data_IF_745565347756
#
_entry.id   IF_745565347756
#
_cell.length_a   1.000
_cell.length_b   1.000
_cell.length_c   1.000
_cell.angle_alpha   90.00
_cell.angle_beta   90.00
_cell.angle_gamma   90.00
#
_symmetry.space_group_name_H-M   'P 1'
#
loop_
_entity.id
_entity.type
_entity.pdbx_description
1 polymer ?
#
# COMPACT_ATOMS: atom_id res chain seq x y z
N UNK A 1 5.09 5.94 -14.92
CA UNK A 1 4.58 5.72 -13.63
C UNK A 1 4.67 5.91 -12.02
N UNK A 2 5.65 4.99 -11.93
CA UNK A 2 6.75 5.37 -10.72
C UNK A 2 6.50 6.42 -10.18
N UNK A 3 7.96 7.60 -11.79
CA UNK A 3 8.40 8.85 -11.25
C UNK A 3 7.33 9.89 -11.19
N UNK A 4 6.36 9.39 -11.09
CA UNK A 4 5.00 10.27 -11.09
C UNK A 4 4.54 10.66 -10.58
N UNK A 5 4.32 9.17 -9.86
CA UNK A 5 3.85 8.87 -8.03
C UNK A 5 4.85 9.53 -7.07
N UNK A 6 5.74 9.22 -7.39
CA UNK A 6 7.08 9.97 -6.48
C UNK A 6 7.07 11.31 -6.40
N UNK A 7 6.91 11.83 -8.16
CA UNK A 7 7.04 13.64 -8.21
C UNK A 7 5.60 14.30 -7.30
N UNK A 8 4.39 13.93 -7.32
CA UNK A 8 3.54 13.85 -7.07
C UNK A 8 3.59 13.83 -5.31
N UNK A 9 4.08 12.50 -4.37
CA UNK A 9 4.35 12.10 -3.46
C UNK A 9 5.35 13.36 -2.83
N UNK A 10 6.44 13.83 -3.49
CA UNK A 10 7.41 14.93 -3.19
C UNK A 10 6.99 15.77 -3.04
N UNK A 11 6.07 16.19 -4.05
CA UNK A 11 5.69 17.93 -3.43
C UNK A 11 4.68 17.90 -2.53
N UNK A 12 3.83 16.62 -2.38
CA UNK A 12 3.55 17.13 -1.36
C UNK A 12 3.88 16.76 0.27
N UNK A 13 5.07 16.22 0.19
CA UNK A 13 5.65 15.82 1.29
C UNK A 13 6.31 17.15 2.07
N UNK A 14 6.72 18.13 1.05
CA UNK A 14 7.38 19.53 1.26
C UNK A 14 6.26 20.25 2.26
N UNK A 15 5.00 20.20 1.97
CA UNK A 15 3.68 20.75 2.90
C UNK A 15 3.78 20.08 4.36
N UNK A 16 4.21 18.75 4.29
CA UNK A 16 4.05 18.09 5.78
C UNK A 16 5.16 18.75 6.67
N UNK A 17 6.80 18.98 6.02
CA UNK A 17 7.30 19.13 6.30
C UNK A 17 7.27 20.70 7.05
N UNK A 18 7.01 21.47 6.34
CA UNK A 18 6.48 22.72 6.90
C UNK A 18 5.43 23.05 7.88
N UNK A 19 4.76 22.22 8.05
CA UNK A 19 3.45 22.51 8.89
C UNK A 19 3.71 21.40 10.17
N UNK A 20 4.80 20.27 9.88
CA UNK A 20 5.29 19.84 11.25
C UNK A 20 6.22 20.70 11.84
N UNK A 21 6.47 21.94 11.67
CA UNK A 21 7.32 23.03 12.30
C UNK A 21 7.06 22.72 13.65
N UNK A 22 7.98 23.13 14.99
CA UNK A 22 7.33 22.99 16.77
C UNK A 22 6.87 24.70 16.41
N UNK A 23 6.63 25.23 15.48
CA UNK A 23 5.82 26.77 15.40
C UNK A 23 4.60 26.55 15.02
N UNK A 24 4.05 25.89 15.08
CA UNK A 24 2.75 25.49 14.38
C UNK A 24 1.89 24.45 15.27
N UNK A 25 2.49 24.19 16.16
CA UNK A 25 1.92 23.28 17.43
C UNK A 25 1.05 22.04 17.01
N UNK A 26 1.22 21.51 15.67
CA UNK A 26 0.04 20.60 15.33
C UNK A 26 0.47 19.35 15.90
N UNK A 27 -0.96 18.42 16.17
CA UNK A 27 -0.33 17.59 17.28
C UNK A 27 0.01 16.33 15.82
N UNK A 28 0.84 15.03 16.24
CA UNK A 28 1.07 13.65 15.67
C UNK A 28 -0.36 13.27 15.17
N UNK A 29 -1.76 13.14 15.47
CA UNK A 29 -2.77 12.58 15.18
C UNK A 29 -2.99 13.44 13.72
N UNK A 30 -3.17 14.87 13.81
CA UNK A 30 -3.73 15.84 12.79
C UNK A 30 -2.06 15.66 11.89
N UNK A 31 -1.38 15.83 11.88
CA UNK A 31 0.05 15.38 11.13
C UNK A 31 -0.29 13.88 10.06
N UNK A 32 -0.63 13.24 10.67
CA UNK A 32 -0.83 12.03 10.35
C UNK A 32 -1.78 11.71 9.67
N UNK A 33 -3.48 12.55 9.81
CA UNK A 33 -4.30 12.49 9.21
C UNK A 33 -4.06 13.17 7.71
N UNK A 34 -3.06 14.42 7.53
CA UNK A 34 -3.05 15.45 6.30
C UNK A 34 -1.70 14.71 5.51
N UNK A 35 -1.25 13.10 6.51
CA UNK A 35 -0.39 12.40 5.42
C UNK A 35 -1.16 11.03 4.53
N UNK A 36 -2.12 10.75 5.32
CA UNK A 36 -2.97 9.89 5.01
C UNK A 36 -3.80 10.64 3.66
N UNK A 37 -3.86 11.86 4.46
CA UNK A 37 -5.77 12.66 2.93
C UNK A 37 -4.63 12.96 1.86
N UNK A 38 -3.06 13.53 1.89
CA UNK A 38 -2.29 14.30 0.77
C UNK A 38 -1.58 13.10 0.13
N UNK A 39 -0.42 12.02 1.27
CA UNK A 39 0.18 11.33 0.25
C UNK A 39 -0.72 9.77 0.46
N UNK A 40 -0.84 9.30 1.12
CA UNK A 40 -1.42 8.43 1.30
C UNK A 40 -3.02 7.78 -0.03
N UNK A 41 -3.29 8.61 0.16
CA UNK A 41 -4.46 8.75 -1.40
C UNK A 41 -3.82 8.45 -2.64
N UNK A 42 -3.32 9.20 -3.03
CA UNK A 42 -2.36 8.61 -3.92
C UNK A 42 -1.28 7.07 -4.18
N UNK A 43 -0.34 6.96 -2.84
CA UNK A 43 -0.53 5.59 -3.19
C UNK A 43 -1.39 4.49 -3.38
N UNK A 44 -2.26 5.11 -2.18
CA UNK A 44 -3.74 4.26 -2.13
C UNK A 44 -4.34 4.15 -3.22
N UNK A 45 -4.44 4.92 -4.50
CA UNK A 45 -5.14 5.06 -5.26
C UNK A 45 -4.54 4.35 -6.58
N UNK A 46 -3.08 3.82 -6.43
CA UNK A 46 -2.25 3.47 -7.24
C UNK A 46 -1.94 2.15 -7.43
N UNK A 47 -2.64 1.51 -6.22
CA UNK A 47 -2.66 0.05 -6.02
C UNK A 47 -2.73 -1.08 -6.70
N UNK A 48 -3.72 -0.78 -7.41
CA UNK A 48 -3.82 -1.83 -8.24
C UNK A 48 -2.43 -2.52 -9.57
N UNK A 49 -0.84 -1.11 -10.31
CA UNK A 49 -0.49 -1.40 -10.44
C UNK A 49 1.01 -1.48 -9.91
N UNK A 50 0.59 -0.65 -8.51
CA UNK A 50 1.74 -0.62 -7.46
C UNK A 50 2.04 -2.20 -6.88
N UNK A 51 1.34 -3.25 -7.31
CA UNK A 51 1.52 -4.33 -6.39
C UNK A 51 2.14 -5.18 -8.15
N UNK A 52 2.18 -4.69 -9.35
CA UNK A 52 3.31 -5.42 -10.31
C UNK A 52 4.67 -4.58 -9.98
N UNK A 53 4.98 -3.75 -9.35
CA UNK A 53 6.24 -3.29 -8.71
C UNK A 53 7.58 -4.10 -8.82
N UNK A 54 8.62 -3.74 -9.15
CA UNK A 54 9.40 -4.49 -8.68
C UNK A 54 9.61 -3.79 -7.09
N UNK A 55 10.48 -4.54 -6.09
CA UNK A 55 10.81 -4.42 -5.03
C UNK A 55 11.54 -3.30 -4.79
N UNK A 56 12.40 -2.79 -5.98
CA UNK A 56 13.09 -1.65 -5.90
C UNK A 56 12.11 -0.46 -6.22
N UNK A 57 11.03 -0.43 -7.01
CA UNK A 57 10.28 0.89 -7.31
C UNK A 57 9.13 0.97 -5.57
N UNK A 58 8.87 0.04 -5.09
CA UNK A 58 8.28 -0.07 -3.97
C UNK A 58 9.44 0.94 -2.88
N UNK A 59 10.55 0.21 -2.39
CA UNK A 59 11.61 0.46 -1.67
C UNK A 59 11.57 1.87 -2.17
N UNK A 60 11.87 2.99 -2.85
CA UNK A 60 12.06 4.12 -3.56
C UNK A 60 9.95 5.42 -3.18
N UNK A 61 9.20 4.36 -3.44
CA UNK A 61 7.83 5.20 -2.15
C UNK A 61 7.77 5.26 -0.99
N UNK A 62 8.52 3.80 -0.20
CA UNK A 62 9.18 3.71 1.48
C UNK A 62 10.03 4.22 1.90
N UNK A 63 10.88 5.29 1.06
CA UNK A 63 11.72 6.15 1.58
C UNK A 63 10.92 7.77 1.66
N UNK A 64 9.75 7.88 0.72
CA UNK A 64 9.06 8.97 0.81
C UNK A 64 8.35 8.57 1.90
N UNK A 65 7.50 7.86 2.41
CA UNK A 65 6.52 7.57 3.66
C UNK A 65 7.56 7.54 4.87
N UNK A 66 8.86 7.04 4.93
CA UNK A 66 9.85 6.87 5.85
C UNK A 66 10.20 8.27 6.11
N UNK A 67 10.38 9.55 5.36
CA UNK A 67 10.87 10.93 5.28
C UNK A 67 9.44 11.37 6.15
N UNK A 68 8.31 10.99 5.62
CA UNK A 68 7.38 11.94 6.37
C UNK A 68 7.02 11.31 7.95
N UNK A 69 6.94 10.19 8.22
CA UNK A 69 6.87 9.73 9.37
C UNK A 69 7.83 10.41 10.62
N UNK A 70 9.14 10.74 9.68
CA UNK A 70 10.35 11.17 10.49
C UNK A 70 10.32 12.43 10.82
N UNK A 71 9.67 13.62 9.89
CA UNK A 71 8.89 14.87 10.17
C UNK A 71 7.97 14.98 10.93
N UNK A 72 6.84 14.08 11.08
CA UNK A 72 5.80 13.98 11.95
C UNK A 72 6.29 13.48 13.18
N UNK A 73 6.79 12.62 13.12
CA UNK A 73 7.19 12.19 14.57
C UNK A 73 8.07 12.68 15.49
N UNK A 74 9.02 13.53 14.81
CA UNK A 74 9.81 14.20 15.34
C UNK A 74 11.44 13.31 15.25
N UNK A 75 11.53 11.78 14.95
CA UNK A 75 12.72 11.14 15.09
C UNK A 75 13.94 11.77 14.41
N UNK A 76 15.14 11.23 14.68
CA UNK A 76 16.39 11.53 14.31
C UNK A 76 16.50 11.27 12.88
N UNK A 77 17.35 11.61 12.32
CA UNK A 77 17.46 11.10 10.67
C UNK A 77 18.42 10.08 10.71
N UNK A 78 19.03 9.39 11.56
CA UNK A 78 19.59 8.22 12.20
C UNK A 78 19.05 7.15 12.20
N UNK A 79 17.73 7.23 12.81
CA UNK A 79 16.87 6.58 13.28
C UNK A 79 16.81 5.25 12.74
N UNK A 80 16.94 3.87 12.99
CA UNK A 80 16.83 2.59 11.71
C UNK A 80 15.58 2.40 11.58
N UNK A 81 15.13 1.93 10.24
CA UNK A 81 13.69 2.06 9.74
C UNK A 81 12.79 0.59 10.32
N UNK A 82 13.54 -0.28 10.97
CA UNK A 82 12.55 -0.92 12.09
C UNK A 82 12.46 -0.56 12.77
N UNK A 83 12.65 0.71 13.88
CA UNK A 83 12.36 1.14 14.46
C UNK A 83 11.50 2.29 14.25
N UNK A 84 11.58 2.83 13.06
CA UNK A 84 10.70 3.58 12.38
C UNK A 84 9.09 3.12 11.88
N UNK A 85 9.65 2.21 11.81
CA UNK A 85 8.16 1.65 11.44
C UNK A 85 7.06 0.79 12.56
N UNK A 86 8.19 0.34 14.01
CA UNK A 86 7.26 0.02 14.51
C UNK A 86 6.75 1.65 15.64
N UNK A 87 7.78 2.68 15.56
CA UNK A 87 6.74 3.92 16.38
C UNK A 87 5.79 4.14 15.27
N UNK A 88 5.96 4.52 13.76
CA UNK A 88 4.70 4.54 12.84
C UNK A 88 3.54 3.91 13.10
N UNK A 89 3.93 2.27 13.28
CA UNK A 89 2.36 1.75 13.68
C UNK A 89 1.86 2.28 15.27
N UNK A 90 2.24 2.15 15.92
CA UNK A 90 1.95 2.04 17.59
C UNK A 90 1.77 3.73 17.33
N UNK A 91 2.25 4.77 17.10
CA UNK A 91 1.19 6.18 17.43
C UNK A 91 0.62 6.46 15.93
N UNK A 92 0.46 6.22 15.15
CA UNK A 92 0.18 6.23 14.22
C UNK A 92 -1.06 5.57 13.22
N UNK A 93 -0.86 4.49 13.54
CA UNK A 93 -1.35 3.20 12.41
C UNK A 93 -1.42 3.15 11.34
N UNK A 94 0.31 3.73 10.88
CA UNK A 94 0.69 3.40 9.58
C UNK A 94 1.24 2.08 9.18
N UNK A 95 1.05 1.16 8.48
CA UNK A 95 1.81 0.36 7.68
C UNK A 95 2.65 0.77 7.14
N UNK A 96 3.56 -0.17 6.79
CA UNK A 96 4.51 -0.33 5.33
C UNK A 96 3.88 -0.17 4.28
N UNK A 97 4.57 0.15 3.05
CA UNK A 97 4.16 0.57 1.75
C UNK A 97 3.60 -0.68 1.41
N UNK A 98 3.82 -2.27 1.28
CA UNK A 98 3.84 -3.44 0.67
C UNK A 98 2.43 -3.56 1.39
N UNK A 99 2.86 -3.60 3.15
CA UNK A 99 1.71 -4.40 3.74
C UNK A 99 0.61 -3.73 3.88
N UNK A 100 0.58 -2.34 3.37
CA UNK A 100 -0.83 -1.13 3.18
C UNK A 100 -1.54 -1.88 2.08
N UNK A 101 -0.66 -1.87 0.60
CA UNK A 101 -1.14 -2.11 -0.25
C UNK A 101 -1.54 -3.68 -0.44
N UNK A 102 -1.03 -4.62 0.58
CA UNK A 102 -1.61 -5.67 0.45
C UNK A 102 -2.86 -5.69 1.12
N UNK A 103 -3.06 -5.42 1.90
CA UNK A 103 -4.60 -5.17 2.50
C UNK A 103 -5.35 -4.38 1.97
N UNK A 104 -5.35 -3.54 1.14
CA UNK A 104 -6.16 -2.82 0.47
C UNK A 104 -6.32 -3.57 -1.18
N UNK A 105 -5.56 -4.77 -1.27
CA UNK A 105 -6.15 -5.62 -2.55
C UNK A 105 -6.25 -6.55 -2.12
N UNK A 106 -6.57 -7.37 -0.87
CA UNK A 106 -7.18 -8.31 -0.08
C UNK A 106 -8.82 -7.44 0.13
N UNK A 107 -9.01 -6.51 0.50
CA UNK A 107 -10.36 -6.43 0.84
C UNK A 107 -10.78 -5.60 -0.53
N UNK A 108 -10.47 -5.23 -1.41
CA UNK A 108 -11.09 -4.82 -2.74
C UNK A 108 -11.47 -5.70 -3.20
N UNK A 109 -10.82 -6.86 -3.37
CA UNK A 109 -11.25 -8.12 -3.95
C UNK A 109 -12.25 -9.05 -3.12
N UNK A 110 -12.05 -9.34 -1.98
CA UNK A 110 -13.00 -9.22 -0.65
C UNK A 110 -13.91 -9.28 -0.62
N UNK A 111 -14.13 -7.75 -0.96
CA UNK A 111 -15.51 -6.75 -1.00
C UNK A 111 -16.00 -7.17 -2.29
N UNK A 112 -15.28 -7.23 -3.54
CA UNK A 112 -16.02 -7.24 -5.32
C UNK A 112 -16.42 -8.74 -4.81
N UNK A 113 -16.14 -9.82 -4.82
CA UNK A 113 -16.46 -11.19 -4.50
C UNK A 113 -17.58 -11.02 -3.56
N UNK A 114 -17.74 -10.84 -2.16
CA UNK A 114 -18.45 -10.71 -1.54
C UNK A 114 -20.04 -10.40 -2.23
N UNK A 115 -19.57 -8.79 -2.34
CA UNK A 115 -20.67 -8.23 -3.11
C UNK A 115 -21.55 -8.75 -4.96
N UNK A 116 -20.28 -9.49 -5.10
CA UNK A 116 -20.66 -10.77 -6.57
C UNK A 116 -20.33 -9.52 -7.57
N UNK A 117 -19.58 -8.28 -7.62
CA UNK A 117 -19.21 -7.51 -8.55
C UNK A 117 -18.56 -8.03 -9.85
N UNK A 118 -19.36 -7.80 -11.22
CA UNK A 118 -19.22 -8.77 -12.09
C UNK A 118 -17.66 -8.66 -13.13
N UNK A 119 -17.11 -7.21 -12.79
CA UNK A 119 -15.66 -7.27 -13.53
C UNK A 119 -14.91 -8.05 -12.11
N UNK A 120 -15.03 -7.95 -10.54
CA UNK A 120 -14.07 -8.79 -10.25
C UNK A 120 -14.77 -10.20 -10.42
N UNK A 121 -15.41 -10.93 -10.73
CA UNK A 121 -15.62 -12.01 -10.35
C UNK A 121 -14.91 -12.61 -11.68
N UNK A 122 -15.23 -12.04 -13.49
CA UNK A 122 -14.82 -11.92 -14.24
C UNK A 122 -13.07 -11.98 -14.01
N UNK A 123 -12.19 -11.11 -13.42
CA UNK A 123 -10.85 -11.21 -13.36
C UNK A 123 -10.42 -12.14 -12.44
N UNK A 124 -11.01 -12.98 -11.45
CA UNK A 124 -10.80 -13.72 -10.52
C UNK A 124 -11.04 -15.19 -11.43
N UNK A 125 -11.77 -15.41 -12.45
CA UNK A 125 -12.17 -16.61 -12.84
C UNK A 125 -11.05 -16.45 -14.73
N UNK A 126 -10.75 -15.64 -14.94
CA UNK A 126 -9.64 -15.49 -15.78
C UNK A 126 -8.54 -15.60 -15.36
N UNK A 127 -8.02 -15.10 -14.00
CA UNK A 127 -7.14 -15.99 -13.54
C UNK A 127 -6.51 -16.91 -12.96
N UNK A 128 -7.80 -17.50 -12.40
CA UNK A 128 -7.87 -19.36 -12.30
C UNK A 128 -7.24 -19.95 -13.59
N UNK A 129 -8.10 -19.79 -14.56
CA UNK A 129 -7.76 -20.55 -15.92
C UNK A 129 -6.51 -20.25 -16.37
N UNK A 130 -5.97 -18.94 -16.39
CA UNK A 130 -4.45 -18.76 -16.46
C UNK A 130 -3.47 -19.35 -15.68
N UNK A 131 -3.91 -19.55 -14.16
CA UNK A 131 -3.11 -20.43 -13.53
C UNK A 131 -3.29 -21.76 -13.88
N UNK A 132 -4.14 -22.83 -14.09
CA UNK A 132 -4.43 -23.92 -14.72
C UNK A 132 -3.78 -24.31 -16.63
N UNK A 133 -3.72 -23.02 -16.63
CA UNK A 133 -3.02 -23.71 -17.82
C UNK A 133 -1.29 -23.07 -18.37
N UNK A 134 -0.45 -22.05 -17.16
CA UNK A 134 1.03 -21.93 -17.24
C UNK A 134 1.12 -22.01 -15.66
N UNK A 135 2.30 -22.67 -16.52
CA UNK A 135 3.43 -21.90 -15.23
C UNK A 135 3.92 -21.04 -15.25
N UNK A 136 3.52 -19.87 -14.27
CA UNK A 136 3.25 -18.23 -14.08
C UNK A 136 4.79 -18.14 -13.73
N UNK A 137 5.31 -17.59 -15.11
CA UNK A 137 6.62 -17.04 -14.85
C UNK A 137 6.52 -15.77 -14.13
N UNK A 138 4.97 -14.89 -14.32
CA UNK A 138 4.82 -13.49 -13.61
C UNK A 138 4.18 -13.33 -12.86
N UNK A 139 4.14 -12.89 -11.30
CA UNK A 139 3.28 -12.71 -10.77
C UNK A 139 2.27 -12.10 -10.66
N UNK A 140 0.64 -12.11 -11.18
CA UNK A 140 0.08 -11.00 -11.54
C UNK A 140 -0.67 -9.89 -9.98
N UNK A 141 -0.86 -8.99 -10.05
CA UNK A 141 -1.53 -8.59 -8.76
C UNK A 141 -2.46 -9.38 -7.85
N UNK A 142 -2.77 -10.03 -8.07
CA UNK A 142 -3.72 -11.24 -7.47
C UNK A 142 -3.21 -12.19 -6.91
N UNK A 143 -2.26 -12.88 -7.05
CA UNK A 143 -1.05 -13.67 -6.70
C UNK A 143 -1.16 -13.42 -5.31
N UNK A 144 -1.21 -11.95 -4.91
CA UNK A 144 -1.36 -12.07 -3.28
C UNK A 144 -2.21 -12.12 -2.38
N UNK A 145 -3.53 -11.95 -3.36
CA UNK A 145 -5.17 -12.35 -2.98
C UNK A 145 -5.01 -13.76 -2.97
N UNK A 146 -4.17 -14.65 -3.18
CA UNK A 146 -5.06 -16.23 -3.74
C UNK A 146 -5.48 -16.85 -2.41
N UNK A 147 -4.96 -16.56 -1.11
CA UNK A 147 -5.88 -17.51 0.10
C UNK A 147 -7.02 -16.81 0.35
N UNK A 148 -7.38 -15.01 0.00
CA UNK A 148 -8.12 -14.72 0.20
C UNK A 148 -9.51 -15.43 -0.97
N UNK A 149 -9.00 -15.05 -2.11
CA UNK A 149 -9.54 -15.76 -3.48
C UNK A 149 -10.17 -17.26 -2.75
N UNK A 150 -9.55 -17.93 -3.13
CA UNK A 150 -9.42 -19.67 -2.56
C UNK A 150 -10.37 -19.76 -0.99
N UNK A 151 -10.87 -18.93 -0.37
CA UNK A 151 -12.04 -19.17 0.39
C UNK A 151 -12.98 -18.32 -0.06
N UNK A 152 -13.20 -17.62 -1.00
CA UNK A 152 -14.44 -17.67 -1.73
C UNK A 152 -14.72 -18.92 -2.57
N UNK A 153 -13.86 -19.90 -2.75
CA UNK A 153 -14.14 -20.56 -3.71
C UNK A 153 -13.42 -22.02 -3.39
N UNK A 154 -13.93 -22.61 -2.28
CA UNK A 154 -12.92 -24.04 -1.81
C UNK A 154 -13.36 -25.18 -2.73
N UNK A 155 -14.09 -25.06 -3.48
CA UNK A 155 -14.33 -26.48 -4.45
C UNK A 155 -13.49 -26.65 -5.96
N UNK A 156 -12.53 -25.88 -5.46
CA UNK A 156 -11.37 -26.07 -7.14
C UNK A 156 -10.08 -27.25 -6.27
N UNK A 157 -10.31 -27.51 -5.21
CA UNK A 157 -9.07 -28.42 -4.41
C UNK A 157 -9.41 -30.18 -4.75
N UNK A 158 -9.79 -30.56 -5.35
CA UNK A 158 -10.14 -32.44 -5.84
C UNK A 158 -8.68 -32.21 -6.90
N UNK A 159 -7.36 -32.58 -6.92
CA UNK A 159 -6.71 -33.29 -7.54
C UNK A 159 -6.10 -34.56 -6.73
#
# INVERSE_FOLDING_TARGET
>A
MVDEIKQRCSSRLNLIKILSNKKWGLNYNTLGNLYKSLIGSIIDYSFPCLNSFSETNIKKIQVLQNSAIRFILKLKYDTPSNILHHEAFNKLKFLTVSNRLFELSERCVAGGLRHSVPLVIKLVDEYKAGFESSYVEYPTPLCNCYLTISSFFPETLTV
#
